data_IF_382597549374
#
_entry.id   IF_382597549374
#
_cell.length_a   1.000
_cell.length_b   1.000
_cell.length_c   1.000
_cell.angle_alpha   90.00
_cell.angle_beta   90.00
_cell.angle_gamma   90.00
#
_symmetry.space_group_name_H-M   'P 1'
#
loop_
_entity.id
_entity.type
_entity.pdbx_description
1 polymer ?
#
# COMPACT_ATOMS: atom_id res chain seq x y z
N UNK A 1 -37.95 22.58 -43.71
CA UNK A 1 -38.11 22.09 -42.18
C UNK A 1 -37.33 21.96 -41.32
N UNK A 2 -35.97 22.58 -41.65
CA UNK A 2 -34.99 22.04 -41.08
C UNK A 2 -34.39 21.75 -39.53
N UNK A 3 -34.72 20.75 -38.95
CA UNK A 3 -34.21 20.13 -37.56
C UNK A 3 -32.60 19.19 -37.67
N UNK A 4 -31.79 19.65 -37.62
CA UNK A 4 -30.63 18.96 -37.34
C UNK A 4 -29.53 19.41 -36.84
N UNK A 5 -29.68 21.01 -36.34
CA UNK A 5 -28.62 21.61 -35.97
C UNK A 5 -28.26 21.61 -34.25
N UNK A 6 -28.99 20.38 -33.69
CA UNK A 6 -28.97 20.88 -32.35
C UNK A 6 -27.88 19.59 -31.66
N UNK A 7 -28.12 18.72 -32.30
CA UNK A 7 -27.46 17.17 -32.04
C UNK A 7 -26.32 16.68 -32.03
N UNK A 8 -25.57 17.87 -32.46
CA UNK A 8 -24.44 17.55 -33.19
C UNK A 8 -23.19 18.71 -32.06
N UNK A 9 -23.74 19.47 -31.41
CA UNK A 9 -23.21 19.93 -29.88
C UNK A 9 -23.23 18.86 -28.30
N UNK A 10 -24.12 18.49 -28.59
CA UNK A 10 -24.58 17.78 -27.32
C UNK A 10 -23.14 16.84 -27.17
N UNK A 11 -23.07 16.07 -28.75
CA UNK A 11 -21.45 15.23 -28.45
C UNK A 11 -20.15 15.19 -28.36
N UNK A 12 -19.76 16.70 -28.67
CA UNK A 12 -18.91 17.41 -28.39
C UNK A 12 -18.75 17.89 -27.04
N UNK A 13 -20.16 18.23 -26.41
CA UNK A 13 -19.58 18.55 -24.91
C UNK A 13 -19.15 17.07 -24.26
N UNK A 14 -19.57 16.12 -24.36
CA UNK A 14 -19.76 14.47 -23.71
C UNK A 14 -18.17 14.09 -23.58
N UNK A 15 -17.35 14.36 -24.97
CA UNK A 15 -16.06 14.25 -25.37
C UNK A 15 -15.55 14.71 -24.56
N UNK A 16 -15.45 16.01 -24.58
CA UNK A 16 -14.56 16.99 -23.76
C UNK A 16 -14.48 16.95 -22.34
N UNK A 17 -15.74 16.34 -21.81
CA UNK A 17 -15.47 16.10 -20.29
C UNK A 17 -14.73 14.82 -20.06
N UNK A 18 -14.41 14.20 -20.85
CA UNK A 18 -13.97 12.32 -20.92
C UNK A 18 -12.24 12.87 -20.79
N UNK A 19 -11.66 13.38 -21.46
CA UNK A 19 -10.04 14.04 -20.74
C UNK A 19 -9.76 14.98 -19.76
N UNK A 20 -10.40 15.52 -18.94
CA UNK A 20 -10.15 16.25 -18.17
C UNK A 20 -10.03 15.46 -16.36
N UNK A 21 -10.01 14.21 -16.14
CA UNK A 21 -9.31 13.61 -15.18
C UNK A 21 -8.12 12.74 -15.78
N UNK A 22 -7.06 13.73 -16.22
CA UNK A 22 -5.78 12.90 -16.31
C UNK A 22 -5.13 13.42 -14.66
N UNK A 23 -5.48 12.69 -13.96
CA UNK A 23 -4.80 12.95 -12.53
C UNK A 23 -3.48 12.65 -12.88
N UNK A 24 -2.43 13.74 -12.20
CA UNK A 24 -1.04 13.94 -12.53
C UNK A 24 -0.89 12.51 -11.48
N UNK A 25 -0.34 11.79 -12.35
CA UNK A 25 0.58 10.74 -11.90
C UNK A 25 1.94 11.16 -11.99
N UNK A 26 2.34 11.71 -10.42
CA UNK A 26 3.54 12.06 -10.16
C UNK A 26 4.70 10.89 -10.27
N UNK A 27 5.32 10.53 -11.28
CA UNK A 27 6.15 9.35 -11.09
C UNK A 27 7.47 10.26 -9.96
N UNK A 28 7.25 9.64 -9.03
CA UNK A 28 8.61 9.99 -8.08
C UNK A 28 9.59 8.99 -8.06
N UNK A 29 10.23 9.53 -8.54
CA UNK A 29 11.74 8.89 -8.95
C UNK A 29 12.07 8.75 -7.60
N UNK A 30 12.14 8.01 -6.60
CA UNK A 30 12.58 8.12 -4.82
C UNK A 30 14.25 7.69 -5.55
N UNK A 31 15.03 8.50 -5.24
CA UNK A 31 16.70 8.22 -5.44
C UNK A 31 17.36 7.71 -3.47
N UNK A 32 16.44 6.66 -3.80
CA UNK A 32 17.02 6.23 -2.27
C UNK A 32 17.94 5.29 -2.63
N UNK A 33 18.94 4.74 -2.02
CA UNK A 33 19.97 3.60 -2.71
C UNK A 33 19.39 2.19 -2.63
N UNK A 34 18.09 1.95 -1.27
CA UNK A 34 17.21 0.93 -1.34
C UNK A 34 16.11 0.49 -2.13
N UNK A 35 15.81 1.42 -3.39
CA UNK A 35 14.89 0.91 -3.96
C UNK A 35 15.45 1.12 -5.53
N UNK A 36 16.98 0.46 -5.47
CA UNK A 36 17.48 0.34 -6.69
C UNK A 36 16.88 -1.19 -6.90
N UNK A 37 16.66 -1.04 -8.28
CA UNK A 37 15.80 -2.37 -8.73
C UNK A 37 14.34 -2.62 -9.35
N UNK A 38 13.74 -1.51 -8.47
CA UNK A 38 11.98 -1.74 -8.70
C UNK A 38 12.21 -0.54 -9.74
N UNK A 39 11.55 -0.80 -10.61
CA UNK A 39 10.97 0.17 -11.59
C UNK A 39 8.83 0.00 -11.59
N UNK A 40 8.56 1.07 -11.79
CA UNK A 40 7.51 1.50 -12.10
C UNK A 40 6.30 2.45 -11.27
N UNK A 41 5.18 2.48 -11.40
CA UNK A 41 4.38 2.82 -10.38
C UNK A 41 4.64 3.63 -8.83
N UNK A 42 5.01 4.22 -8.60
CA UNK A 42 4.95 4.64 -6.74
C UNK A 42 3.64 4.87 -6.05
N UNK A 43 3.38 4.21 -5.49
CA UNK A 43 2.20 4.32 -4.38
C UNK A 43 2.62 4.83 -3.29
N UNK A 44 2.45 5.42 -2.51
CA UNK A 44 3.13 5.91 -1.18
C UNK A 44 1.88 6.70 -0.29
N UNK A 45 1.68 6.45 1.02
CA UNK A 45 1.23 6.99 2.57
C UNK A 45 1.78 6.85 3.53
N UNK A 46 1.48 7.69 4.39
CA UNK A 46 1.94 7.73 6.00
C UNK A 46 0.87 8.42 6.35
N UNK A 47 1.72 7.93 8.19
CA UNK A 47 0.79 8.83 9.24
C UNK A 47 2.14 9.52 10.29
N UNK A 48 1.84 10.02 10.90
CA UNK A 48 2.28 10.48 11.99
C UNK A 48 1.70 9.65 13.26
N UNK A 49 2.53 8.79 13.70
CA UNK A 49 2.30 7.85 15.00
C UNK A 49 2.38 8.76 16.41
N UNK A 50 2.05 9.05 17.48
CA UNK A 50 2.44 9.20 18.43
C UNK A 50 3.05 8.17 19.31
N UNK A 51 3.89 7.51 19.05
CA UNK A 51 4.36 6.16 19.96
C UNK A 51 5.84 5.75 18.98
N UNK A 52 6.41 5.08 19.70
CA UNK A 52 8.18 4.97 19.51
C UNK A 52 8.14 4.10 17.89
N UNK A 53 9.32 3.99 17.42
CA UNK A 53 9.66 2.98 16.55
C UNK A 53 10.06 1.91 16.97
N UNK A 54 10.22 1.50 18.45
CA UNK A 54 10.21 -0.05 18.86
C UNK A 54 9.24 -0.59 19.10
N UNK A 55 7.82 -0.23 19.30
CA UNK A 55 6.13 -0.50 19.47
C UNK A 55 5.60 -0.27 18.24
N UNK A 56 5.89 0.68 17.17
CA UNK A 56 5.33 0.09 15.98
C UNK A 56 6.01 -0.89 15.11
N UNK A 57 7.58 -0.96 15.10
CA UNK A 57 8.28 -1.92 14.60
C UNK A 57 7.75 -3.12 15.08
N UNK A 58 7.78 -3.38 16.27
CA UNK A 58 7.26 -4.62 16.87
C UNK A 58 5.70 -5.52 16.44
N UNK A 59 4.74 -4.11 16.21
CA UNK A 59 3.28 -4.44 15.46
C UNK A 59 3.25 -4.73 14.56
N UNK A 60 4.27 -4.61 13.49
CA UNK A 60 4.31 -4.33 12.38
C UNK A 60 5.33 -5.82 12.08
N UNK A 61 6.02 -6.59 12.81
CA UNK A 61 7.01 -7.81 12.88
C UNK A 61 6.22 -9.00 13.66
N UNK A 62 4.81 -8.77 14.26
CA UNK A 62 4.42 -9.96 15.30
C UNK A 62 2.93 -10.10 14.41
N UNK A 63 2.88 -11.35 14.23
CA UNK A 63 1.66 -11.74 13.07
C UNK A 63 0.53 -11.57 13.72
N UNK A 64 0.04 -11.88 15.31
CA UNK A 64 -0.75 -11.72 16.00
C UNK A 64 -1.02 -9.96 16.19
N UNK A 65 -0.24 -9.21 16.15
CA UNK A 65 -0.41 -7.95 16.01
C UNK A 65 -0.61 -7.25 14.63
N UNK A 66 0.27 -8.16 13.81
CA UNK A 66 -0.10 -7.32 12.59
C UNK A 66 -2.03 -7.63 11.99
N UNK A 67 -2.24 -9.18 12.57
CA UNK A 67 -3.88 -9.31 12.04
C UNK A 67 -5.11 -8.50 12.25
N UNK A 68 -4.25 -7.92 13.30
CA UNK A 68 -5.59 -6.89 13.78
C UNK A 68 -5.09 -4.79 12.94
N UNK A 69 -4.32 -5.01 12.55
CA UNK A 69 -3.81 -3.86 11.42
C UNK A 69 -4.99 -4.23 10.26
N UNK A 70 -5.52 -5.33 9.77
CA UNK A 70 -6.06 -5.76 8.73
C UNK A 70 -7.42 -5.47 8.88
N UNK A 71 -8.00 -4.44 7.37
CA UNK A 71 -9.30 -4.67 7.38
C UNK A 71 -9.92 -5.86 7.02
N UNK A 72 -11.29 -5.80 7.53
CA UNK A 72 -12.43 -6.42 7.27
C UNK A 72 -12.28 -7.41 6.10
N UNK A 73 -12.20 -8.99 5.89
CA UNK A 73 -12.28 -9.82 4.65
C UNK A 73 -10.67 -9.78 4.11
N UNK A 74 -9.97 -9.10 4.94
CA UNK A 74 -8.34 -9.55 4.98
C UNK A 74 -7.85 -10.23 5.60
N UNK A 75 -6.59 -11.42 5.07
CA UNK A 75 -5.89 -11.98 6.03
C UNK A 75 -4.54 -12.02 5.61
N UNK A 76 -3.52 -12.11 6.70
CA UNK A 76 -2.21 -11.69 6.33
C UNK A 76 -1.34 -13.26 7.47
N UNK A 77 -0.83 -14.23 6.86
CA UNK A 77 -0.25 -14.95 7.38
C UNK A 77 1.12 -15.21 7.45
N UNK A 78 2.40 -14.79 8.69
CA UNK A 78 3.39 -14.95 8.08
C UNK A 78 3.82 -16.36 7.89
N UNK A 79 4.74 -16.91 7.69
CA UNK A 79 5.70 -18.26 6.97
C UNK A 79 6.75 -18.17 7.57
N UNK A 80 7.72 -19.37 7.67
CA UNK A 80 9.10 -19.83 8.24
C UNK A 80 9.96 -18.73 6.94
N UNK A 81 10.87 -17.95 7.47
CA UNK A 81 11.41 -18.37 8.47
C UNK A 81 11.14 -17.57 9.78
N UNK A 82 10.60 -17.81 10.99
CA UNK A 82 10.07 -16.74 12.20
C UNK A 82 11.66 -16.95 12.89
N UNK A 83 11.74 -15.74 13.59
CA UNK A 83 10.72 -14.75 13.91
C UNK A 83 11.23 -13.97 12.47
N UNK A 84 10.14 -13.19 11.94
CA UNK A 84 9.80 -12.50 11.49
C UNK A 84 11.60 -11.27 10.93
N UNK A 85 11.67 -11.74 9.92
CA UNK A 85 13.43 -11.57 9.58
C UNK A 85 13.30 -11.69 8.01
N UNK A 86 14.51 -11.41 6.89
CA UNK A 86 14.90 -11.51 5.72
C UNK A 86 14.59 -12.54 5.44
N UNK A 87 13.85 -13.51 4.36
CA UNK A 87 13.32 -14.75 3.87
C UNK A 87 12.06 -14.79 4.48
N UNK A 88 11.42 -14.70 5.54
CA UNK A 88 10.03 -14.57 5.96
C UNK A 88 9.12 -14.68 4.95
N UNK A 89 7.92 -15.69 4.56
CA UNK A 89 7.01 -15.23 3.56
C UNK A 89 5.98 -15.23 3.92
N UNK A 90 4.77 -13.73 3.50
CA UNK A 90 3.95 -13.35 3.91
C UNK A 90 2.96 -13.62 2.98
N UNK A 91 1.77 -14.90 3.13
CA UNK A 91 0.68 -15.05 2.47
C UNK A 91 -0.74 -13.67 2.75
N UNK A 92 -0.78 -13.12 1.85
CA UNK A 92 -1.88 -12.22 2.35
C UNK A 92 -3.37 -12.52 1.08
N UNK A 93 -4.67 -12.70 1.58
CA UNK A 93 -5.59 -12.96 1.36
C UNK A 93 -6.89 -12.17 1.55
N UNK A 94 -7.27 -11.99 0.40
CA UNK A 94 -8.55 -10.50 0.68
C UNK A 94 -10.23 -11.49 0.35
N UNK A 95 -10.87 -11.94 1.39
CA UNK A 95 -12.05 -12.49 0.73
C UNK A 95 -13.16 -11.79 0.30
N UNK A 96 -13.36 -11.77 -0.64
CA UNK A 96 -14.77 -11.14 -1.47
C UNK A 96 -15.25 -12.21 -2.04
N UNK A 97 -16.33 -11.68 -2.68
CA UNK A 97 -17.33 -12.60 -4.03
C UNK A 97 -16.01 -13.27 -4.74
N UNK A 98 -14.90 -13.27 -5.00
CA UNK A 98 -13.59 -13.68 -5.96
C UNK A 98 -12.44 -13.77 -4.60
N UNK A 99 -11.97 -14.41 -4.36
CA UNK A 99 -10.70 -14.48 -3.15
C UNK A 99 -9.45 -13.90 -3.96
N UNK A 100 -8.95 -12.86 -3.78
CA UNK A 100 -7.38 -12.14 -4.18
C UNK A 100 -6.50 -12.61 -3.21
N UNK A 101 -5.69 -13.07 -3.46
CA UNK A 101 -4.23 -13.44 -2.87
C UNK A 101 -3.04 -13.02 -3.66
N UNK A 102 -2.13 -12.88 -3.05
CA UNK A 102 -0.27 -13.05 -3.35
C UNK A 102 0.44 -12.87 -2.17
N UNK A 103 1.52 -13.74 -2.75
CA UNK A 103 2.83 -13.93 -1.88
C UNK A 103 3.91 -12.85 -1.91
N UNK A 104 4.43 -12.88 -0.55
CA UNK A 104 5.63 -11.79 -0.70
C UNK A 104 6.52 -12.39 0.21
N UNK A 105 7.79 -12.06 -0.19
CA UNK A 105 9.13 -12.35 1.17
C UNK A 105 9.61 -11.17 1.25
N UNK A 106 10.23 -11.44 2.81
CA UNK A 106 10.66 -10.14 3.14
C UNK A 106 12.05 -9.94 2.86
N UNK A 107 12.39 -9.22 2.35
CA UNK A 107 13.70 -8.70 1.44
C UNK A 107 14.88 -8.34 2.60
N UNK A 108 14.42 -7.86 3.10
CA UNK A 108 15.05 -6.65 4.28
C UNK A 108 14.85 -6.46 5.55
N UNK A 109 15.22 -6.55 6.87
CA UNK A 109 14.81 -5.54 7.30
C UNK A 109 16.23 -4.71 8.38
N UNK A 110 15.56 -3.59 8.42
CA UNK A 110 16.25 -2.69 9.15
C UNK A 110 15.72 -2.64 10.64
N UNK A 111 15.94 -3.08 11.80
CA UNK A 111 15.05 -2.83 13.06
C UNK A 111 14.82 -1.37 13.02
N UNK A 112 13.58 -0.92 13.80
CA UNK A 112 12.96 0.38 13.51
C UNK A 112 13.20 1.37 12.42
N UNK A 113 13.74 1.17 11.31
CA UNK A 113 13.71 1.73 10.34
C UNK A 113 12.90 1.04 9.13
N UNK A 114 13.05 0.28 8.37
CA UNK A 114 12.82 -0.25 7.14
C UNK A 114 12.29 -1.37 7.40
N UNK A 115 11.66 -2.07 6.25
CA UNK A 115 11.14 -3.42 6.14
C UNK A 115 10.95 -3.68 4.68
N UNK A 116 11.66 -4.37 3.67
CA UNK A 116 11.19 -4.09 2.52
C UNK A 116 10.76 -5.43 2.20
N UNK A 117 9.82 -6.12 1.42
CA UNK A 117 9.05 -7.30 0.67
C UNK A 117 8.91 -6.94 -1.01
N UNK A 118 9.22 -8.42 -1.33
CA UNK A 118 8.96 -8.30 -2.61
C UNK A 118 8.16 -9.31 -2.57
N UNK A 119 6.78 -8.79 -3.76
CA UNK A 119 5.58 -8.96 -4.04
C UNK A 119 6.22 -11.02 -5.53
N UNK A 120 5.96 -11.70 -4.89
CA UNK A 120 5.96 -13.44 -5.68
C UNK A 120 5.55 -13.73 -6.43
N UNK A 121 3.90 -13.41 -6.38
CA UNK A 121 3.23 -13.95 -7.37
C UNK A 121 1.48 -12.67 -7.29
N UNK A 122 1.13 -12.54 -7.96
CA UNK A 122 -0.20 -12.34 -7.71
C UNK A 122 -0.60 -11.20 -8.64
N UNK A 123 -1.28 -10.20 -8.66
CA UNK A 123 -1.44 -9.04 -9.22
C UNK A 123 0.03 -7.86 -9.38
N UNK A 124 0.59 -7.81 -8.25
CA UNK A 124 1.68 -7.02 -7.62
C UNK A 124 3.20 -7.70 -8.12
N UNK A 125 2.75 -9.30 -8.91
CA UNK A 125 4.14 -9.81 -8.82
C UNK A 125 5.32 -9.19 -9.79
N UNK A 126 6.78 -9.51 -9.07
CA UNK A 126 7.78 -8.59 -9.18
C UNK A 126 7.89 -7.07 -8.33
N UNK A 127 6.92 -6.32 -8.26
CA UNK A 127 7.21 -4.77 -7.58
C UNK A 127 7.66 -5.08 -5.85
N UNK A 128 7.79 -4.27 -5.32
CA UNK A 128 8.25 -4.13 -3.83
C UNK A 128 6.97 -3.18 -3.03
N UNK A 129 7.01 -3.82 -1.84
CA UNK A 129 6.23 -2.90 -0.71
C UNK A 129 7.61 -2.70 0.32
N UNK A 130 7.62 -1.02 0.94
CA UNK A 130 7.81 -0.85 1.65
C UNK A 130 7.78 -0.41 3.15
N UNK A 131 8.04 -0.20 4.27
CA UNK A 131 7.56 -0.35 5.27
C UNK A 131 8.64 1.14 6.01
N UNK A 132 8.54 2.32 6.10
CA UNK A 132 9.61 2.92 7.04
C UNK A 132 9.44 3.93 7.79
N UNK A 133 10.11 3.78 8.99
CA UNK A 133 9.65 4.21 10.08
C UNK A 133 11.05 5.91 10.16
N UNK A 134 10.17 6.95 10.68
CA UNK A 134 11.41 7.64 10.57
C UNK A 134 10.82 8.87 12.32
N UNK A 135 11.95 9.03 12.17
CA UNK A 135 11.64 10.35 13.79
C UNK A 135 10.52 11.65 13.44
N UNK A 136 9.93 11.70 14.31
CA UNK A 136 9.41 13.00 14.10
C UNK A 136 9.01 13.98 15.55
N UNK A 137 9.12 15.11 15.44
CA UNK A 137 9.03 16.29 17.02
C UNK A 137 7.57 15.51 17.76
N UNK A 138 6.55 14.77 17.06
CA UNK A 138 5.72 14.50 18.03
C UNK A 138 5.28 12.67 18.01
N UNK A 139 6.69 11.83 17.77
CA UNK A 139 6.42 10.55 17.46
C UNK A 139 7.12 10.18 16.19
N UNK A 140 6.60 9.09 15.49
CA UNK A 140 6.69 8.35 14.43
C UNK A 140 6.29 8.56 13.29
N UNK A 141 6.80 9.20 11.93
CA UNK A 141 6.40 8.74 10.84
C UNK A 141 6.89 7.52 9.91
N UNK A 142 5.33 6.86 9.72
CA UNK A 142 5.25 5.56 9.18
C UNK A 142 5.15 6.06 7.64
N UNK A 143 5.52 5.41 7.14
CA UNK A 143 5.47 5.17 5.15
C UNK A 143 5.30 3.90 4.83
N UNK A 144 4.13 3.59 4.08
CA UNK A 144 3.93 2.72 3.59
C UNK A 144 4.30 2.67 2.06
N UNK A 145 4.67 2.29 1.15
CA UNK A 145 5.46 2.92 -0.46
C UNK A 145 5.25 0.95 -1.18
N UNK A 146 4.43 1.21 -1.89
CA UNK A 146 4.26 -0.30 -3.33
C UNK A 146 5.20 1.04 -4.44
N UNK A 147 5.98 -0.38 -5.11
CA UNK A 147 6.20 0.40 -6.57
C UNK A 147 5.65 -0.95 -7.22
N UNK A 148 5.07 -0.77 -8.06
CA UNK A 148 4.97 -1.75 -8.91
C UNK A 148 4.48 -1.44 -10.75
N UNK A 149 5.12 -2.25 -11.52
CA UNK A 149 4.67 -2.66 -13.37
C UNK A 149 3.97 -3.32 -13.22
N UNK A 150 2.06 -2.57 -13.67
CA UNK A 150 1.30 -3.48 -13.79
C UNK A 150 1.89 -4.10 -15.75
N UNK A 151 2.27 -5.44 -15.57
CA UNK A 151 2.28 -5.70 -17.19
C UNK A 151 1.27 -5.93 -17.51
N UNK A 152 1.18 -5.28 -18.69
CA UNK A 152 0.10 -5.41 -19.72
C UNK A 152 -0.91 -4.34 -20.02
N UNK A 153 -0.96 -4.32 -20.92
CA UNK A 153 -2.69 -2.94 -21.24
C UNK A 153 -3.82 -3.57 -20.32
N UNK A 154 -4.18 -4.33 -20.18
CA UNK A 154 -5.22 -5.02 -19.22
C UNK A 154 -4.69 -5.02 -17.65
N UNK A 155 -3.91 -4.92 -17.21
CA UNK A 155 -3.87 -4.98 -15.76
C UNK A 155 -3.60 -3.50 -15.81
N UNK A 156 -2.70 -2.59 -16.43
CA UNK A 156 -2.75 -1.76 -16.53
C UNK A 156 -3.67 -0.32 -16.37
N UNK A 157 -5.00 -0.82 -16.84
CA UNK A 157 -6.28 -0.28 -17.04
C UNK A 157 -6.84 -0.69 -16.00
N UNK A 158 -7.06 -2.08 -15.72
CA UNK A 158 -6.98 -2.64 -13.68
C UNK A 158 -6.87 -2.05 -12.90
N UNK A 159 -5.43 -1.40 -12.80
CA UNK A 159 -4.45 -1.01 -11.89
C UNK A 159 -5.33 0.49 -11.86
N UNK A 160 -5.07 1.35 -12.99
CA UNK A 160 -5.21 2.84 -13.02
C UNK A 160 -7.26 2.61 -12.04
N UNK A 161 -7.97 1.70 -12.27
CA UNK A 161 -9.38 1.78 -12.32
C UNK A 161 -9.77 1.40 -11.29
N UNK A 162 -9.42 0.72 -10.24
CA UNK A 162 -10.04 -0.29 -9.56
C UNK A 162 -8.83 -0.84 -8.28
N UNK A 163 -7.90 -1.02 -8.85
CA UNK A 163 -6.88 -1.63 -7.81
C UNK A 163 -6.47 -1.17 -7.44
N UNK A 164 -5.78 0.41 -7.58
CA UNK A 164 -5.16 1.26 -6.63
C UNK A 164 -6.10 1.91 -5.92
N UNK A 165 -7.40 2.16 -5.93
CA UNK A 165 -7.77 2.94 -5.58
C UNK A 165 -8.90 1.74 -3.86
N UNK A 166 -8.67 0.63 -4.57
CA UNK A 166 -8.62 -0.70 -3.30
C UNK A 166 -7.76 -0.50 -2.38
N UNK A 167 -6.48 -0.89 -2.84
CA UNK A 167 -5.37 -0.56 -1.99
C UNK A 167 -4.92 0.76 -1.51
N UNK A 168 -5.30 1.89 -1.87
CA UNK A 168 -5.30 2.96 -1.22
C UNK A 168 -5.95 3.04 -0.08
N UNK A 169 -7.47 2.42 -0.45
CA UNK A 169 -8.61 2.53 1.46
C UNK A 169 -7.87 1.44 2.19
N UNK A 170 -7.12 0.72 1.89
CA UNK A 170 -6.72 -0.62 2.62
C UNK A 170 -5.92 0.07 3.26
N UNK A 171 -4.88 0.48 2.62
CA UNK A 171 -3.27 1.34 3.81
C UNK A 171 -3.89 2.21 4.17
N UNK A 172 -4.95 3.43 4.15
CA UNK A 172 -5.73 4.15 4.86
C UNK A 172 -6.02 3.14 6.60
N UNK A 173 -7.00 2.65 5.99
CA UNK A 173 -7.06 1.40 7.33
C UNK A 173 -5.87 1.21 7.84
N UNK A 174 -5.54 0.47 7.50
CA UNK A 174 -4.42 -0.19 7.82
C UNK A 174 -3.49 0.79 9.29
N UNK A 175 -3.39 1.86 8.25
CA UNK A 175 -2.72 2.94 8.92
C UNK A 175 -3.71 3.76 10.47
N UNK A 176 -4.75 3.95 10.14
CA UNK A 176 -5.07 3.82 11.24
C UNK A 176 -5.38 3.50 12.14
N UNK A 177 -5.77 1.77 11.76
CA UNK A 177 -5.80 0.70 13.12
C UNK A 177 -4.47 0.43 13.63
N UNK A 178 -3.30 1.15 13.01
CA UNK A 178 -1.63 0.80 13.24
C UNK A 178 -1.35 1.99 14.25
N UNK A 179 -1.78 3.44 13.98
CA UNK A 179 -2.09 4.58 14.80
C UNK A 179 -2.68 4.40 16.00
N UNK A 180 -4.21 3.82 16.04
CA UNK A 180 -5.08 3.25 16.83
C UNK A 180 -4.17 2.26 17.97
N UNK A 181 -3.51 1.48 17.52
CA UNK A 181 -2.85 0.00 18.85
C UNK A 181 -2.04 1.44 19.37
N UNK A 182 -0.75 1.73 18.63
CA UNK A 182 0.45 1.92 18.81
C UNK A 182 0.16 2.72 19.65
N UNK A 183 -0.74 3.99 19.45
CA UNK A 183 -1.05 5.12 20.67
C UNK A 183 -1.85 4.59 21.98
N UNK A 184 -2.81 3.49 21.56
CA UNK A 184 -3.23 2.87 23.07
C UNK A 184 -1.89 2.20 23.63
N UNK A 185 -1.26 1.48 23.15
CA UNK A 185 0.33 0.92 23.91
C UNK A 185 0.85 2.14 24.68
N UNK A 186 1.31 3.22 23.93
CA UNK A 186 1.78 3.81 25.25
C UNK A 186 1.15 5.15 26.39
N UNK A 187 -0.45 4.60 25.88
CA UNK A 187 -1.07 5.45 27.46
C UNK A 187 -0.78 3.98 28.64
N UNK A 188 -0.70 2.54 28.55
CA UNK A 188 -0.42 1.39 29.50
C UNK A 188 0.91 1.94 29.63
N UNK A 189 1.70 2.13 29.54
CA UNK A 189 3.58 2.38 29.98
C UNK A 189 3.33 3.50 30.87
N UNK A 190 2.00 4.49 30.39
CA UNK A 190 2.86 6.31 31.49
C UNK A 190 2.44 5.66 33.12
N UNK A 191 1.61 4.58 33.14
CA UNK A 191 0.93 4.55 34.29
C UNK A 191 1.68 3.33 35.45
#
# INVERSE_FOLDING_TARGET
MNMNAGMKHVWILVLAMVFASQGCSTKYTLNVPDYKGYEGEVNQHSRVINADKQDIFKILTTAELFAHLCPEGTIVTFEDPLPYQAGTRVETKIEHIFTLGWNSKVEAVMPYRMIRLRFLDGFFAGGTELWELEDEENGTRVMQTIIVEPEGFIRQVCWNTKVRLKHNRMVEVFLDNLKMMAEAGCHVRTQ
#
